data_IF_905587991517
#
_entry.id   IF_905587991517
#
_cell.length_a   1.000
_cell.length_b   1.000
_cell.length_c   1.000
_cell.angle_alpha   90.00
_cell.angle_beta   90.00
_cell.angle_gamma   90.00
#
_symmetry.space_group_name_H-M   'P 1'
#
loop_
_entity.id
_entity.type
_entity.pdbx_description
1 polymer ?
#
# COMPACT_ATOMS: atom_id res chain seq x y z
N UNK A 1 15.44 -18.86 -0.72
CA UNK A 1 15.18 -18.47 -1.90
C UNK A 1 13.56 -19.39 -2.18
N UNK A 2 13.59 -20.36 -0.56
CA UNK A 2 12.12 -20.48 -0.78
C UNK A 2 11.43 -20.11 0.26
N UNK A 3 11.92 -19.32 1.35
CA UNK A 3 10.36 -18.06 1.69
C UNK A 3 9.66 -17.26 1.05
N UNK A 4 10.32 -17.13 -0.05
CA UNK A 4 9.26 -15.81 -1.08
C UNK A 4 8.55 -16.91 -1.95
N UNK A 5 8.76 -17.90 -1.97
CA UNK A 5 7.96 -18.92 -2.99
C UNK A 5 6.77 -19.62 -2.11
N UNK A 6 7.46 -19.65 -0.55
CA UNK A 6 6.28 -20.22 -0.08
C UNK A 6 5.09 -19.27 0.85
N UNK A 7 5.52 -17.98 1.02
CA UNK A 7 5.02 -16.63 1.15
C UNK A 7 4.28 -16.20 -0.20
N UNK A 8 4.32 -16.48 -1.00
CA UNK A 8 3.49 -16.39 -2.76
C UNK A 8 2.42 -17.19 -2.55
N UNK A 9 2.85 -18.48 -2.49
CA UNK A 9 1.59 -19.63 -2.34
C UNK A 9 0.42 -19.31 -1.56
N UNK A 10 1.00 -19.07 -0.72
CA UNK A 10 -0.12 -18.84 0.91
C UNK A 10 -0.74 -17.14 0.97
N UNK A 11 -0.06 -16.26 0.25
CA UNK A 11 -0.65 -15.11 -0.40
C UNK A 11 -2.02 -15.09 -1.42
N UNK A 12 -1.37 -15.63 -2.58
CA UNK A 12 -2.64 -16.13 -3.72
C UNK A 12 -3.36 -17.13 -3.31
N UNK A 13 -3.33 -18.16 -2.18
CA UNK A 13 -4.07 -19.10 -1.98
C UNK A 13 -5.57 -17.86 -1.12
N UNK A 14 -4.51 -17.34 -0.12
CA UNK A 14 -5.55 -16.12 0.44
C UNK A 14 -6.46 -15.30 -0.53
N UNK A 15 -5.53 -14.86 -1.24
CA UNK A 15 -6.18 -13.77 -2.67
C UNK A 15 -7.27 -14.79 -3.23
N UNK A 16 -7.36 -15.54 -3.61
CA UNK A 16 -8.02 -16.67 -4.16
C UNK A 16 -9.56 -16.43 -3.49
N UNK A 17 -9.23 -16.92 -2.35
CA UNK A 17 -10.64 -16.37 -1.44
C UNK A 17 -11.23 -15.52 -1.33
N UNK A 18 -10.57 -14.19 -1.49
CA UNK A 18 -11.03 -13.24 -1.58
C UNK A 18 -11.57 -12.78 -2.68
N UNK A 19 -12.86 -11.90 -2.55
CA UNK A 19 -13.84 -11.42 -3.81
C UNK A 19 -14.37 -10.18 -3.50
N UNK A 20 -15.02 -9.45 -4.26
CA UNK A 20 -15.44 -8.28 -4.28
C UNK A 20 -14.53 -7.28 -3.78
N UNK A 21 -15.11 -5.87 -3.02
CA UNK A 21 -14.51 -5.09 -2.08
C UNK A 21 -13.45 -5.19 -1.15
N UNK A 22 -13.29 -6.77 -0.81
CA UNK A 22 -12.35 -7.01 -0.02
C UNK A 22 -10.91 -7.42 -0.33
N UNK A 23 -11.16 -8.28 -2.00
CA UNK A 23 -10.06 -8.20 -3.01
C UNK A 23 -9.59 -7.15 -3.40
N UNK A 24 -10.39 -6.04 -3.91
CA UNK A 24 -9.71 -4.60 -4.26
C UNK A 24 -8.89 -3.94 -3.17
N UNK A 25 -9.91 -3.90 -1.61
CA UNK A 25 -8.95 -3.02 -0.72
C UNK A 25 -7.70 -4.07 -0.67
N UNK A 26 -7.50 -5.08 -0.22
CA UNK A 26 -6.10 -5.81 -0.38
C UNK A 26 -4.97 -5.14 -1.66
N UNK A 27 -5.73 -5.34 -2.41
CA UNK A 27 -5.27 -4.70 -3.87
C UNK A 27 -4.77 -3.27 -3.81
N UNK A 28 -5.33 -2.48 -3.14
CA UNK A 28 -4.62 -1.28 -2.64
C UNK A 28 -3.62 -1.07 -1.86
N UNK A 29 -4.09 -2.21 -0.73
CA UNK A 29 -2.99 -2.14 0.41
C UNK A 29 -1.57 -2.76 -0.39
N UNK A 30 -1.19 -3.30 -1.14
CA UNK A 30 -0.52 -4.28 -1.93
C UNK A 30 0.49 -3.26 -3.21
N UNK A 31 -0.40 -2.22 -3.62
CA UNK A 31 0.12 -1.25 -4.40
C UNK A 31 0.91 -0.37 -3.24
N UNK A 32 0.50 0.21 -2.35
CA UNK A 32 1.48 1.11 -0.94
C UNK A 32 2.37 0.06 -0.71
N UNK A 33 2.63 -1.18 -0.50
CA UNK A 33 3.42 -1.85 -0.02
C UNK A 33 4.42 -1.70 -1.31
N UNK A 34 4.15 -1.96 -2.38
CA UNK A 34 4.97 -1.67 -3.50
C UNK A 34 5.63 -0.23 -4.28
N UNK A 35 4.84 0.79 -3.86
CA UNK A 35 4.71 1.80 -4.04
C UNK A 35 6.01 2.09 -3.18
N UNK A 36 6.13 1.67 -1.33
CA UNK A 36 7.15 2.04 -0.61
C UNK A 36 8.27 1.42 -0.78
N UNK A 37 7.95 0.18 -1.79
CA UNK A 37 9.49 -0.44 -1.75
C UNK A 37 9.99 0.31 -3.15
N UNK A 38 9.22 0.60 -4.16
CA UNK A 38 9.60 1.75 -5.33
C UNK A 38 10.21 3.18 -4.64
N UNK A 39 9.56 3.53 -4.11
CA UNK A 39 10.04 4.82 -3.07
C UNK A 39 11.80 4.47 -2.66
N UNK A 40 11.87 3.03 -1.80
CA UNK A 40 13.15 3.03 -1.36
C UNK A 40 13.82 2.53 -2.22
N UNK A 41 13.77 2.52 -3.39
CA UNK A 41 14.90 2.17 -5.04
C UNK A 41 15.21 3.54 -5.54
N UNK A 42 14.36 4.73 -4.79
CA UNK A 42 14.14 5.80 -5.67
C UNK A 42 13.69 5.47 -7.03
N UNK A 43 12.27 5.10 -7.18
CA UNK A 43 11.78 4.90 -7.95
C UNK A 43 10.19 6.26 -7.95
N UNK A 44 10.64 7.14 -7.78
CA UNK A 44 9.63 8.38 -7.93
C UNK A 44 8.52 8.26 -8.78
N UNK A 45 8.29 8.34 -10.30
CA UNK A 45 7.74 8.29 -11.02
C UNK A 45 6.94 6.35 -10.73
N UNK A 46 7.56 5.39 -9.98
CA UNK A 46 6.71 4.15 -9.71
C UNK A 46 6.20 4.06 -8.84
N UNK A 47 6.75 5.46 -7.70
CA UNK A 47 6.38 5.43 -6.47
C UNK A 47 4.45 6.13 -6.74
N UNK A 48 4.55 7.25 -7.04
CA UNK A 48 3.76 8.42 -7.41
C UNK A 48 2.42 7.69 -8.45
N UNK A 49 2.53 6.80 -9.27
CA UNK A 49 1.86 5.74 -9.76
C UNK A 49 1.03 4.87 -9.29
N UNK A 50 1.85 4.13 -8.23
CA UNK A 50 0.97 3.58 -7.15
C UNK A 50 0.06 3.58 -6.34
N UNK A 51 0.65 4.77 -5.73
CA UNK A 51 0.00 5.76 -4.95
C UNK A 51 -1.45 6.08 -5.32
N UNK A 52 -1.29 6.54 -6.44
CA UNK A 52 -2.67 7.18 -7.15
C UNK A 52 -3.49 6.31 -7.86
N UNK A 53 -3.16 4.91 -8.00
CA UNK A 53 -3.93 3.85 -7.89
C UNK A 53 -4.49 3.10 -7.41
N UNK A 54 -3.88 3.57 -5.72
CA UNK A 54 -4.28 2.71 -4.63
C UNK A 54 -5.50 3.50 -3.88
N UNK A 55 -5.39 4.80 -3.95
CA UNK A 55 -5.77 5.75 -3.41
C UNK A 55 -7.32 6.17 -4.24
N UNK A 56 -7.33 5.60 -6.01
CA UNK A 56 -8.57 5.24 -6.56
C UNK A 56 -9.52 3.78 -5.80
N UNK A 57 -8.13 2.90 -6.34
CA UNK A 57 -9.12 1.88 -5.44
C UNK A 57 -9.90 1.88 -4.26
N UNK A 58 -9.08 2.51 -3.08
CA UNK A 58 -10.29 2.66 -1.65
C UNK A 58 -11.14 3.28 -2.42
N UNK A 59 -11.20 4.61 -2.81
CA UNK A 59 -12.38 5.53 -3.28
C UNK A 59 -13.47 4.34 -3.97
N UNK A 60 -13.00 3.68 -4.72
CA UNK A 60 -13.91 2.67 -5.42
C UNK A 60 -14.97 1.72 -5.10
N UNK A 61 -13.69 1.06 -4.09
CA UNK A 61 -13.61 -0.40 -3.20
C UNK A 61 -13.98 0.01 -1.86
N UNK A 62 -14.53 0.82 -1.51
CA UNK A 62 -14.26 0.83 0.40
C UNK A 62 -14.24 -0.41 1.12
N UNK A 63 -13.25 -0.28 1.92
CA UNK A 63 -13.37 -1.67 2.60
C UNK A 63 -14.91 -2.42 3.34
N UNK A 64 -15.37 -3.41 3.44
CA UNK A 64 -16.25 -4.03 4.01
C UNK A 64 -16.12 -2.98 5.39
N UNK A 65 -17.46 -3.32 6.33
CA UNK A 65 -17.60 -2.98 7.68
C UNK A 65 -16.83 -3.76 8.26
N UNK A 66 -16.59 -5.01 8.17
CA UNK A 66 -15.96 -5.65 8.96
C UNK A 66 -14.32 -6.59 8.67
N UNK A 67 -14.07 -5.58 7.49
CA UNK A 67 -12.65 -5.93 7.35
C UNK A 67 -11.27 -5.85 8.53
N UNK A 68 -10.58 -6.56 8.59
CA UNK A 68 -9.96 -6.63 9.83
C UNK A 68 -8.97 -5.72 10.15
N UNK A 69 -8.89 -4.62 8.64
CA UNK A 69 -7.59 -3.59 8.84
C UNK A 69 -8.03 -2.39 8.24
N UNK A 70 -7.98 -1.39 9.25
CA UNK A 70 -8.35 -0.10 9.07
C UNK A 70 -7.52 1.04 7.52
N UNK A 71 -8.09 0.96 6.57
CA UNK A 71 -7.35 1.53 5.47
C UNK A 71 -7.31 3.05 5.59
N UNK A 72 -8.20 3.74 6.84
CA UNK A 72 -8.19 5.17 6.62
C UNK A 72 -7.17 6.14 6.81
N UNK A 73 -6.01 5.83 7.93
CA UNK A 73 -4.87 5.98 8.72
C UNK A 73 -3.91 6.07 7.19
N UNK A 74 -3.80 4.83 6.72
CA UNK A 74 -2.84 4.50 5.59
C UNK A 74 -3.38 5.26 3.98
N UNK A 75 -4.44 5.43 3.85
CA UNK A 75 -5.20 6.74 2.92
C UNK A 75 -4.31 7.81 3.47
N UNK A 76 -4.79 8.23 4.26
CA UNK A 76 -4.43 9.71 4.61
C UNK A 76 -2.95 9.74 4.92
N UNK A 77 -2.49 9.10 5.24
CA UNK A 77 -0.36 9.13 4.71
C UNK A 77 0.05 8.96 3.90
N UNK A 78 -0.39 7.94 2.91
CA UNK A 78 0.00 8.11 1.54
C UNK A 78 -0.80 9.27 0.72
N UNK A 79 -1.77 10.27 1.31
CA UNK A 79 -2.39 11.17 0.09
C UNK A 79 -1.34 12.79 0.91
N UNK A 80 -0.75 12.84 2.39
CA UNK A 80 0.12 13.27 2.19
C UNK A 80 1.22 13.32 2.14
N UNK A 81 1.75 11.99 1.79
CA UNK A 81 3.10 11.55 1.03
C UNK A 81 3.18 12.01 -0.15
N UNK A 82 2.25 11.88 -1.14
CA UNK A 82 1.76 11.78 -2.44
C UNK A 82 2.12 13.71 -2.81
N UNK A 83 1.34 14.18 -1.75
CA UNK A 83 1.53 15.78 -2.24
C UNK A 83 3.08 15.84 -2.30
N UNK A 84 3.78 15.66 -0.80
CA UNK A 84 5.39 15.89 -0.88
C UNK A 84 5.99 15.43 -2.31
N UNK A 85 5.98 14.30 -2.52
CA UNK A 85 6.32 13.39 -3.64
C UNK A 85 6.02 14.23 -4.95
N UNK A 86 4.83 15.01 -5.05
CA UNK A 86 5.21 15.75 -6.47
C UNK A 86 5.51 16.95 -6.85
N UNK A 87 6.07 17.77 -5.79
CA UNK A 87 6.89 18.53 -5.81
C UNK A 87 8.12 18.23 -6.09
N UNK A 88 8.74 16.82 -5.93
CA UNK A 88 10.25 16.82 -6.33
C UNK A 88 10.36 16.28 -7.62
N UNK A 89 11.46 16.72 -8.17
CA UNK A 89 11.74 16.12 -9.96
C UNK A 89 13.07 14.61 -9.85
N UNK A 90 13.24 14.64 -8.33
CA UNK A 90 14.21 13.07 -8.19
C UNK A 90 14.02 13.09 -6.36
N UNK A 91 14.71 11.79 -5.92
CA UNK A 91 15.32 11.31 -4.73
C UNK A 91 16.86 11.04 -4.85
N UNK A 92 16.65 11.79 -3.53
CA UNK A 92 18.59 11.72 -3.60
C UNK A 92 18.33 10.27 -2.48
N UNK A 93 19.17 9.77 -2.44
CA UNK A 93 19.72 8.58 -1.65
C UNK A 93 18.99 8.81 0.14
N UNK A 94 19.36 9.71 0.68
CA UNK A 94 19.31 10.42 1.58
C UNK A 94 17.59 10.70 1.94
N UNK A 95 16.98 10.68 1.23
CA UNK A 95 15.53 11.32 1.20
C UNK A 95 14.98 10.33 1.14
N UNK A 96 15.46 9.39 0.40
CA UNK A 96 14.91 8.28 -0.18
C UNK A 96 14.82 7.05 1.24
N UNK A 97 15.66 7.13 2.09
CA UNK A 97 15.47 6.71 3.86
C UNK A 97 14.67 7.03 4.88
N UNK A 98 14.52 8.53 4.49
CA UNK A 98 13.51 9.60 5.64
C UNK A 98 12.21 9.13 5.19
N UNK A 99 11.82 9.30 3.78
CA UNK A 99 10.09 9.05 3.62
C UNK A 99 10.16 7.47 3.35
N UNK A 100 10.58 6.39 3.98
CA UNK A 100 10.48 5.11 3.51
C UNK A 100 9.44 4.92 5.28
N UNK A 101 8.56 5.03 5.16
CA UNK A 101 7.29 4.36 6.47
C UNK A 101 7.33 2.82 6.54
N UNK A 102 7.95 2.58 8.34
CA UNK A 102 7.32 1.24 8.33
C UNK A 102 5.53 1.04 8.10
N UNK A 103 5.57 0.56 7.71
CA UNK A 103 3.81 0.08 6.89
C UNK A 103 3.22 -0.54 8.04
N UNK A 104 2.42 0.37 9.10
CA UNK A 104 1.72 -0.03 10.47
C UNK A 104 0.15 -0.48 10.16
N UNK A 105 -0.11 -1.80 9.91
CA UNK A 105 -1.38 -2.08 9.84
C UNK A 105 -1.89 -2.23 11.20
N UNK A 106 -2.63 -1.41 11.64
CA UNK A 106 -3.88 -1.73 12.98
C UNK A 106 -5.31 -2.55 12.49
N UNK A 107 -5.38 -3.13 13.35
CA UNK A 107 -6.01 -4.13 13.31
C UNK A 107 -7.35 -3.45 13.76
N UNK A 108 -8.64 -3.40 13.49
CA UNK A 108 -9.68 -2.88 13.95
C UNK A 108 -10.34 -3.41 14.80
N UNK A 109 -9.92 -2.84 16.20
CA UNK A 109 -10.65 -3.00 17.30
C UNK A 109 -12.45 -3.84 17.45
N UNK A 110 -12.53 -5.29 17.11
CA UNK A 110 -13.65 -5.14 17.62
C UNK A 110 -14.41 -4.81 18.37
N UNK A 111 -15.41 -3.95 18.66
CA UNK A 111 -16.35 -3.77 19.93
C UNK A 111 -17.31 -4.83 19.30
#
# INVERSE_FOLDING_TARGET
AGEFYDCHEVLEELWNDLSGNEKKTVQGILQVAVGFYHLRTGNLNGTRNLFRKALDIFRKYPAPNDFPLSTLPLQGEIRVLSAKLQRLETLSPALTMTLAPTLRLTPTSSG
#
